data_IF_746040464268
#
_entry.id   IF_746040464268
#
_cell.length_a   1.000
_cell.length_b   1.000
_cell.length_c   1.000
_cell.angle_alpha   90.00
_cell.angle_beta   90.00
_cell.angle_gamma   90.00
#
_symmetry.space_group_name_H-M   'P 1'
#
loop_
_entity.id
_entity.type
_entity.pdbx_description
1 polymer ?
#
# COMPACT_ATOMS: atom_id res chain seq x y z
N UNK A 1 -1.06 20.97 10.35
CA UNK A 1 -0.74 19.62 9.44
C UNK A 1 -0.21 18.63 9.85
N UNK A 2 -0.57 17.05 10.59
CA UNK A 2 0.63 16.58 10.87
C UNK A 2 0.53 15.33 10.41
N UNK A 3 1.52 15.27 9.59
CA UNK A 3 2.36 13.85 8.52
C UNK A 3 2.70 13.10 9.44
N UNK A 4 2.10 11.84 9.66
CA UNK A 4 2.71 10.95 10.46
C UNK A 4 3.58 9.74 9.62
N UNK A 5 5.27 10.15 9.66
CA UNK A 5 5.85 8.87 8.83
C UNK A 5 6.07 7.70 9.43
N UNK A 6 5.22 6.55 9.25
CA UNK A 6 5.85 5.40 10.21
C UNK A 6 7.11 5.08 10.04
N UNK A 7 8.01 5.01 10.94
CA UNK A 7 9.07 4.40 10.50
C UNK A 7 9.18 2.88 11.26
N UNK A 8 8.94 1.39 10.88
CA UNK A 8 8.74 0.10 11.41
C UNK A 8 9.87 0.07 11.93
N UNK A 9 10.40 -0.19 13.00
CA UNK A 9 11.18 -0.74 13.26
C UNK A 9 11.13 -2.41 14.15
N UNK A 10 11.32 -3.17 13.73
CA UNK A 10 11.05 -4.49 13.66
C UNK A 10 12.39 -5.01 14.80
N UNK A 11 12.23 -5.15 15.61
CA UNK A 11 13.34 -5.38 16.71
C UNK A 11 13.79 -7.17 16.60
N UNK A 12 14.87 -7.68 16.34
CA UNK A 12 15.77 -8.72 16.68
C UNK A 12 15.05 -10.05 17.69
N UNK A 13 14.32 -11.34 17.36
CA UNK A 13 13.80 -12.15 18.25
C UNK A 13 15.24 -12.46 19.04
N UNK A 14 14.78 -12.94 20.44
CA UNK A 14 15.89 -13.18 21.56
C UNK A 14 15.72 -14.71 21.59
N UNK A 15 16.39 -15.47 21.38
CA UNK A 15 16.67 -16.86 21.55
C UNK A 15 16.18 -17.24 22.97
N UNK A 16 15.40 -18.42 22.93
CA UNK A 16 14.91 -19.06 23.93
C UNK A 16 14.69 -20.62 23.60
N UNK A 17 15.17 -21.59 24.15
CA UNK A 17 15.16 -22.92 23.64
C UNK A 17 14.16 -23.75 23.97
N UNK A 18 13.42 -24.47 23.26
CA UNK A 18 12.35 -25.99 22.95
C UNK A 18 11.43 -26.26 24.34
N UNK A 19 10.93 -27.29 24.21
CA UNK A 19 9.80 -27.43 22.88
C UNK A 19 8.58 -28.14 23.34
N UNK A 20 7.73 -28.02 21.99
CA UNK A 20 6.55 -28.93 22.28
C UNK A 20 6.00 -29.23 20.94
N UNK A 21 5.83 -30.39 19.86
CA UNK A 21 4.62 -30.85 19.06
C UNK A 21 4.20 -30.69 19.04
N UNK A 22 3.62 -30.22 17.56
CA UNK A 22 2.20 -30.17 16.88
C UNK A 22 2.38 -29.82 15.21
N UNK A 23 2.76 -31.15 14.47
CA UNK A 23 2.70 -31.05 13.43
C UNK A 23 1.88 -30.45 12.44
N UNK A 24 1.90 -29.23 11.60
CA UNK A 24 0.76 -28.74 10.34
C UNK A 24 1.91 -28.88 9.58
N UNK A 25 1.29 -29.38 8.35
CA UNK A 25 2.34 -29.38 6.92
C UNK A 25 2.08 -27.70 6.25
N UNK A 26 3.32 -27.21 5.57
CA UNK A 26 3.19 -26.18 5.03
C UNK A 26 2.53 -26.47 3.33
N UNK A 27 1.63 -25.83 3.30
CA UNK A 27 1.02 -25.48 2.08
C UNK A 27 2.18 -24.64 1.38
N UNK A 28 2.28 -25.48 0.31
CA UNK A 28 3.48 -25.13 -0.90
C UNK A 28 2.19 -23.96 -1.50
N UNK A 29 2.89 -22.90 -1.88
CA UNK A 29 2.13 -22.11 -3.17
C UNK A 29 3.17 -20.88 -3.22
N UNK A 30 4.41 -20.77 -3.61
CA UNK A 30 4.76 -20.21 -4.73
C UNK A 30 4.02 -19.95 -5.49
N UNK A 31 3.27 -18.20 -5.84
CA UNK A 31 2.72 -18.27 -6.83
C UNK A 31 2.87 -16.55 -6.74
N UNK A 32 3.75 -15.90 -6.95
CA UNK A 32 3.77 -14.40 -7.31
C UNK A 32 3.13 -14.03 -7.96
N UNK A 33 2.10 -13.78 -8.08
CA UNK A 33 0.96 -13.26 -9.19
C UNK A 33 1.07 -11.62 -9.17
N UNK A 34 1.68 -11.90 -10.67
CA UNK A 34 2.31 -10.41 -11.01
C UNK A 34 0.86 -9.57 -11.11
N UNK A 35 -0.02 -8.76 -10.43
CA UNK A 35 -1.06 -7.46 -10.52
C UNK A 35 -0.13 -6.61 -11.96
N UNK A 36 -0.70 -7.60 -13.38
CA UNK A 36 -0.57 -6.21 -14.77
C UNK A 36 -1.50 -4.94 -14.15
N UNK A 37 -0.59 -3.79 -14.14
CA UNK A 37 -1.35 -2.70 -14.16
C UNK A 37 -1.59 -2.66 -16.05
N UNK A 38 -2.94 -2.55 -15.91
CA UNK A 38 -3.54 -1.75 -17.42
C UNK A 38 -2.92 -0.46 -17.36
N UNK A 39 -2.52 -0.03 -18.34
CA UNK A 39 -2.22 1.61 -18.81
C UNK A 39 -2.96 2.02 -19.50
N UNK A 40 -3.54 3.32 -19.75
CA UNK A 40 -4.33 4.07 -20.69
C UNK A 40 -3.52 4.49 -22.03
N UNK A 41 -3.70 4.76 -23.17
CA UNK A 41 -3.08 5.01 -24.21
C UNK A 41 -2.08 6.42 -23.45
N UNK A 42 -2.28 7.34 -22.58
CA UNK A 42 -1.78 8.22 -22.52
C UNK A 42 -0.81 8.22 -20.98
N UNK A 43 -0.58 6.76 -21.12
CA UNK A 43 0.26 6.40 -19.69
C UNK A 43 -0.29 6.52 -18.30
N UNK A 44 -1.24 6.78 -18.60
CA UNK A 44 -1.76 6.63 -16.68
C UNK A 44 -2.38 5.23 -16.74
N UNK A 45 -2.74 4.65 -15.26
CA UNK A 45 -3.22 3.27 -15.14
C UNK A 45 -4.94 4.09 -15.55
N UNK A 46 -5.90 2.71 -16.20
CA UNK A 46 -7.16 2.93 -16.49
C UNK A 46 -8.00 3.34 -15.55
N UNK A 47 -7.58 2.36 -14.09
CA UNK A 47 -8.69 2.66 -12.69
C UNK A 47 -8.46 4.16 -12.23
N UNK A 48 -7.99 5.15 -12.51
CA UNK A 48 -7.44 6.41 -12.40
C UNK A 48 -8.78 7.16 -12.84
N UNK A 49 -9.58 8.32 -12.54
CA UNK A 49 -10.25 9.04 -12.80
C UNK A 49 -9.63 9.92 -14.05
N UNK A 50 -11.07 9.90 -14.74
CA UNK A 50 -10.31 11.12 -16.13
C UNK A 50 -10.06 12.78 -15.37
N UNK A 51 -10.31 12.98 -14.40
CA UNK A 51 -9.70 14.19 -13.98
C UNK A 51 -8.07 14.27 -13.25
N UNK A 52 -7.11 12.88 -13.66
CA UNK A 52 -6.28 12.73 -13.25
C UNK A 52 -5.43 13.71 -14.89
N UNK A 53 -6.08 13.82 -15.61
CA UNK A 53 -5.68 14.29 -17.12
C UNK A 53 -5.59 15.89 -16.80
N UNK A 54 -6.36 16.75 -15.97
CA UNK A 54 -6.36 18.07 -15.58
C UNK A 54 -5.51 18.48 -14.84
N UNK A 55 -4.70 17.81 -14.20
CA UNK A 55 -3.53 17.67 -13.18
C UNK A 55 -2.64 18.78 -14.04
N UNK A 56 -1.84 19.45 -13.90
CA UNK A 56 -0.64 20.71 -14.88
C UNK A 56 0.26 20.35 -13.86
N UNK A 57 0.67 19.41 -12.47
CA UNK A 57 1.50 19.84 -11.77
C UNK A 57 2.87 18.62 -12.41
N UNK A 58 3.43 18.69 -13.31
CA UNK A 58 4.59 17.12 -13.50
C UNK A 58 4.96 16.33 -12.51
N UNK A 59 5.26 16.88 -10.95
CA UNK A 59 5.44 15.86 -10.05
C UNK A 59 4.57 14.76 -9.72
N UNK A 60 3.26 15.84 -9.65
CA UNK A 60 1.87 14.94 -9.39
C UNK A 60 1.45 13.90 -10.60
N UNK A 61 1.46 14.26 -11.60
CA UNK A 61 1.60 13.27 -12.90
C UNK A 61 2.66 12.32 -13.35
N UNK A 62 3.92 12.53 -13.13
CA UNK A 62 4.66 11.58 -12.64
C UNK A 62 4.53 10.70 -11.89
N UNK A 63 4.09 10.57 -10.46
CA UNK A 63 3.78 9.82 -9.77
C UNK A 63 2.84 9.41 -9.80
N UNK A 64 1.52 10.26 -10.20
CA UNK A 64 0.18 9.07 -10.62
C UNK A 64 0.25 8.28 -11.82
N UNK A 65 1.26 8.19 -12.89
CA UNK A 65 1.67 7.03 -13.50
C UNK A 65 1.89 5.80 -12.81
N UNK A 66 2.57 5.77 -11.60
CA UNK A 66 2.84 4.93 -10.68
C UNK A 66 2.21 4.08 -9.95
N UNK A 67 0.76 5.01 -10.12
CA UNK A 67 -0.25 4.23 -9.21
C UNK A 67 -0.71 2.83 -9.28
N UNK A 68 -0.26 1.73 -8.40
CA UNK A 68 -1.18 0.81 -8.73
C UNK A 68 -2.07 0.17 -7.82
N UNK A 69 -2.89 -0.61 -8.50
CA UNK A 69 -3.93 -1.07 -7.53
C UNK A 69 -3.70 -2.90 -6.83
N UNK A 70 -3.35 -2.81 -5.42
CA UNK A 70 -3.11 -4.46 -4.99
C UNK A 70 -4.09 -4.93 -4.32
N UNK A 71 -4.66 -5.94 -4.38
CA UNK A 71 -5.63 -6.75 -4.14
C UNK A 71 -5.32 -7.36 -2.48
N UNK A 72 -6.32 -6.59 -1.35
CA UNK A 72 -5.64 -6.82 -0.01
C UNK A 72 -7.08 -7.45 1.08
N UNK A 73 -6.90 -8.45 0.97
CA UNK A 73 -7.95 -9.72 1.72
C UNK A 73 -8.28 -9.34 3.04
N UNK A 74 -9.32 -9.24 2.95
CA UNK A 74 -10.15 -8.75 4.74
C UNK A 74 -9.84 -9.85 5.52
N UNK A 75 -8.93 -9.97 6.69
CA UNK A 75 -9.46 -11.22 7.33
C UNK A 75 -11.12 -11.50 8.41
N UNK A 76 -11.62 -11.01 8.09
CA UNK A 76 -12.94 -10.77 8.88
C UNK A 76 -14.69 -11.33 7.84
N UNK A 77 -14.26 -11.01 6.67
CA UNK A 77 -15.27 -11.05 5.53
C UNK A 77 -14.51 -11.85 4.52
N UNK A 78 -13.47 -12.49 4.09
CA UNK A 78 -13.19 -12.81 2.82
C UNK A 78 -13.28 -12.08 1.26
N UNK A 79 -13.33 -10.67 2.07
CA UNK A 79 -13.84 -9.79 0.61
C UNK A 79 -12.34 -9.32 0.16
N UNK A 80 -11.82 -9.28 -0.84
CA UNK A 80 -10.84 -8.47 -1.45
C UNK A 80 -10.94 -7.14 -1.80
N UNK A 81 -10.04 -6.12 -1.48
CA UNK A 81 -10.45 -4.70 -1.66
C UNK A 81 -9.29 -4.19 -2.39
N UNK A 82 -9.42 -3.44 -3.18
CA UNK A 82 -8.36 -3.14 -4.31
C UNK A 82 -7.36 -1.92 -3.67
N UNK A 83 -6.48 -1.53 -2.68
CA UNK A 83 -5.82 -0.38 -2.45
C UNK A 83 -5.15 -0.19 -3.17
N UNK A 84 -5.12 1.07 -3.70
CA UNK A 84 -4.36 1.84 -3.91
C UNK A 84 -2.82 2.11 -3.47
N UNK A 85 -1.35 2.24 -4.56
CA UNK A 85 -0.31 2.32 -3.56
C UNK A 85 0.77 2.41 -4.89
N UNK A 86 1.86 2.96 -4.41
CA UNK A 86 2.95 3.58 -5.40
C UNK A 86 4.16 2.47 -4.56
N UNK A 87 4.76 1.80 -5.84
CA UNK A 87 5.83 1.10 -5.47
C UNK A 87 7.24 1.35 -5.30
N UNK A 88 7.63 1.48 -4.25
CA UNK A 88 9.42 1.75 -4.91
C UNK A 88 10.15 1.61 -5.72
N UNK A 89 11.31 2.44 -6.49
CA UNK A 89 11.73 2.19 -7.90
C UNK A 89 13.15 1.46 -7.10
N UNK A 90 13.36 1.20 -5.77
CA UNK A 90 14.28 0.86 -5.34
C UNK A 90 14.57 -0.14 -4.68
N UNK A 91 14.88 -1.06 -4.54
CA UNK A 91 15.07 -1.96 -3.17
C UNK A 91 16.49 -1.68 -1.91
N UNK A 92 16.10 -0.95 -1.28
CA UNK A 92 16.84 -0.30 -0.51
C UNK A 92 17.30 -1.02 0.83
N UNK A 93 18.62 -1.39 0.90
CA UNK A 93 19.55 -1.80 2.41
C UNK A 93 18.48 -1.74 3.97
N UNK A 94 18.25 -0.67 3.87
CA UNK A 94 17.43 -0.45 5.33
C UNK A 94 16.25 -0.32 5.28
N UNK A 95 15.59 -0.44 6.16
CA UNK A 95 14.04 -0.78 6.67
C UNK A 95 13.38 0.78 6.03
N UNK A 96 12.13 -0.09 5.03
CA UNK A 96 11.12 0.65 3.99
C UNK A 96 10.55 1.45 4.94
N UNK A 97 10.58 2.96 3.75
CA UNK A 97 9.68 3.97 4.63
C UNK A 97 8.00 4.12 3.89
N UNK A 98 7.17 4.18 4.75
CA UNK A 98 5.26 3.70 4.60
C UNK A 98 5.24 5.48 4.73
N UNK A 99 4.54 5.28 3.60
CA UNK A 99 3.75 6.90 4.04
C UNK A 99 2.29 6.86 3.74
N UNK A 100 1.79 7.28 4.85
CA UNK A 100 0.40 7.43 4.65
C UNK A 100 -0.10 9.13 4.77
N UNK A 101 -0.94 9.07 3.48
CA UNK A 101 -1.80 10.68 3.52
C UNK A 101 -2.95 10.88 5.20
N UNK A 102 -3.13 12.15 5.29
CA UNK A 102 -4.11 12.37 6.06
C UNK A 102 -5.31 11.98 5.75
N UNK A 103 -6.54 12.64 6.31
CA UNK A 103 -8.11 12.90 6.11
C UNK A 103 -8.08 13.68 4.79
N UNK A 104 -9.22 12.93 4.01
CA UNK A 104 -9.95 13.52 2.42
C UNK A 104 -8.63 13.70 1.83
N UNK A 105 -7.36 12.74 1.44
CA UNK A 105 -6.67 12.99 0.39
C UNK A 105 -6.18 11.43 -0.12
N UNK A 106 -4.92 11.19 -0.65
CA UNK A 106 -4.32 10.36 -1.44
C UNK A 106 -3.17 10.66 -1.54
N UNK A 107 -2.43 9.42 -1.99
CA UNK A 107 -0.66 9.50 -1.62
C UNK A 107 0.06 10.39 -2.93
N UNK A 108 -0.73 10.85 -3.85
CA UNK A 108 -0.01 12.07 -4.35
C UNK A 108 -0.09 13.67 -3.57
N UNK A 109 -0.04 13.15 -2.05
CA UNK A 109 0.34 13.98 -1.05
C UNK A 109 1.87 14.29 -1.39
N UNK A 110 2.29 13.06 -1.58
CA UNK A 110 3.85 12.57 -1.25
C UNK A 110 4.59 13.09 -3.21
N UNK A 111 3.83 13.65 -3.73
CA UNK A 111 4.37 13.88 -5.03
C UNK A 111 5.59 15.03 -5.30
N UNK A 112 6.05 15.61 -4.07
CA UNK A 112 7.54 16.09 -3.73
C UNK A 112 8.21 15.17 -3.18
N UNK A 113 7.95 15.09 -2.40
CA UNK A 113 8.93 14.23 -1.24
C UNK A 113 9.23 12.71 -1.66
N UNK A 114 8.59 12.00 -2.20
CA UNK A 114 8.41 10.45 -2.39
C UNK A 114 9.99 10.38 -3.49
N UNK A 115 10.00 11.15 -4.61
CA UNK A 115 11.02 11.30 -5.56
C UNK A 115 12.33 11.44 -4.87
N UNK A 116 12.46 12.49 -3.57
CA UNK A 116 13.38 12.81 -2.90
C UNK A 116 13.74 11.54 -1.99
N UNK A 117 12.73 11.41 -1.38
CA UNK A 117 13.03 9.86 -0.45
C UNK A 117 14.01 9.07 -1.25
N UNK A 118 12.84 8.46 -2.42
CA UNK A 118 14.02 7.17 -3.29
C UNK A 118 15.58 7.90 -3.92
N UNK A 119 15.52 8.82 -4.27
CA UNK A 119 16.71 9.69 -4.44
C UNK A 119 17.97 9.64 -3.16
N UNK A 120 16.96 9.44 -1.85
CA UNK A 120 17.99 9.75 -0.43
C UNK A 120 18.01 8.09 -0.59
N UNK A 121 18.05 6.85 -1.33
CA UNK A 121 17.80 5.28 -1.14
C UNK A 121 17.07 4.80 -0.20
N UNK A 122 15.89 5.21 -0.22
CA UNK A 122 14.89 4.69 0.75
C UNK A 122 14.38 3.98 -0.40
N UNK A 123 13.79 2.59 0.03
CA UNK A 123 12.59 1.92 -0.14
C UNK A 123 11.56 2.30 0.40
N UNK A 124 11.03 3.62 -0.63
CA UNK A 124 9.86 4.14 -0.07
C UNK A 124 7.95 3.97 -0.74
N UNK A 125 7.21 3.96 -0.06
CA UNK A 125 5.85 3.11 -0.32
C UNK A 125 4.82 4.36 -0.10
N UNK A 126 4.34 4.81 -0.98
CA UNK A 126 2.71 5.75 -0.63
C UNK A 126 1.73 4.99 -0.46
N UNK A 127 1.11 4.84 0.38
CA UNK A 127 -0.45 3.84 0.20
C UNK A 127 -1.75 5.66 0.59
N UNK A 128 -2.81 4.62 0.04
CA UNK A 128 -4.23 5.08 0.07
C UNK A 128 -4.79 4.33 1.33
N UNK A 129 -5.23 5.30 2.03
CA UNK A 129 -6.46 4.38 3.25
C UNK A 129 -7.18 4.05 2.10
N UNK A 130 -7.45 2.82 2.66
CA UNK A 130 -8.93 2.19 2.64
C UNK A 130 -9.93 2.80 2.65
N UNK A 131 -11.31 2.98 1.74
CA UNK A 131 -12.00 3.98 1.17
C UNK A 131 -11.61 5.31 0.69
N UNK A 132 -10.44 5.56 0.57
CA UNK A 132 -9.91 6.95 0.16
C UNK A 132 -8.75 6.83 -0.98
N UNK A 133 -8.73 7.67 -1.30
CA UNK A 133 -7.73 8.29 -2.48
C UNK A 133 -8.11 7.35 -3.99
N UNK A 134 -7.24 6.98 -4.17
CA UNK A 134 -7.14 6.26 -5.65
C UNK A 134 -8.12 4.70 -5.31
N UNK A 135 -8.13 4.12 -3.85
CA UNK A 135 -8.43 2.54 -3.70
C UNK A 135 -9.84 2.90 -4.12
N UNK A 136 -9.55 1.14 -4.27
CA UNK A 136 -11.10 0.93 -4.81
C UNK A 136 -12.28 0.78 -3.72
N UNK A 137 -13.45 1.24 -4.06
CA UNK A 137 -14.97 1.05 -2.76
C UNK A 137 -15.65 0.35 -3.05
N UNK A 138 -15.67 -0.55 -3.85
CA UNK A 138 -16.44 -1.84 -4.11
C UNK A 138 -16.00 -3.41 -3.19
N UNK A 139 -17.25 -3.71 -2.71
CA UNK A 139 -16.91 -5.04 -1.53
C UNK A 139 -17.05 -3.90 0.12
N UNK A 140 -16.44 -2.57 0.33
CA UNK A 140 -16.30 -2.05 1.56
C UNK A 140 -17.52 -1.75 2.51
N UNK A 141 -18.73 -2.06 1.46
CA UNK A 141 -20.08 -1.59 2.12
C UNK A 141 -20.46 -0.18 2.73
N UNK A 142 -21.12 -0.29 3.87
CA UNK A 142 -21.13 1.13 4.12
C UNK A 142 -20.44 1.21 5.28
N UNK A 143 -19.22 2.41 5.03
CA UNK A 143 -18.43 2.44 6.11
C UNK A 143 -18.61 2.94 7.53
N UNK A 144 -20.36 3.82 7.84
CA UNK A 144 -20.83 3.64 8.58
C UNK A 144 -21.45 2.06 9.74
N UNK A 145 -21.31 1.25 8.74
CA UNK A 145 -21.42 0.03 9.66
C UNK A 145 -20.64 -1.29 9.92
N UNK A 146 -19.36 -0.22 9.41
CA UNK A 146 -17.89 -1.43 9.64
C UNK A 146 -18.07 -1.63 11.20
N UNK A 147 -17.67 -2.90 11.45
CA UNK A 147 -17.17 -3.27 13.03
C UNK A 147 -15.74 -2.38 13.42
N UNK A 148 -15.68 -2.42 14.21
CA UNK A 148 -14.35 -1.39 15.21
C UNK A 148 -13.09 -1.91 14.65
N UNK A 149 -13.33 -3.65 14.14
CA UNK A 149 -11.96 -4.29 13.56
C UNK A 149 -11.33 -3.83 12.09
N UNK A 150 -12.00 -2.91 11.72
CA UNK A 150 -12.15 -2.32 10.31
C UNK A 150 -11.18 -1.10 10.46
N UNK A 151 -10.64 -0.28 11.90
CA UNK A 151 -9.91 0.58 12.05
C UNK A 151 -8.70 -0.14 11.46
N UNK A 152 -8.19 -1.57 11.66
CA UNK A 152 -7.05 -2.13 11.70
C UNK A 152 -6.42 -2.00 10.57
N UNK A 153 -7.68 -2.23 9.23
CA UNK A 153 -7.41 -2.31 7.83
C UNK A 153 -6.42 -1.72 7.38
N UNK A 154 -5.73 -0.40 7.87
CA UNK A 154 -4.52 0.15 7.43
C UNK A 154 -3.07 -0.61 7.79
N UNK A 155 -3.45 -1.79 9.06
CA UNK A 155 -2.35 -3.33 9.21
C UNK A 155 -2.46 -4.03 8.11
N UNK A 156 -3.64 -4.43 7.81
CA UNK A 156 -4.16 -5.41 7.21
C UNK A 156 -3.03 -4.56 5.44
N UNK A 157 -3.78 -3.82 5.19
CA UNK A 157 -2.42 -3.08 4.35
C UNK A 157 -1.44 -3.79 4.30
N UNK A 158 -0.79 -3.01 5.43
CA UNK A 158 0.63 -3.21 5.23
C UNK A 158 1.10 -4.46 5.89
N UNK A 159 0.62 -5.22 6.12
CA UNK A 159 0.77 -6.73 6.04
C UNK A 159 0.30 -7.16 4.66
N UNK A 160 0.02 -6.97 3.75
CA UNK A 160 -0.22 -7.31 2.54
C UNK A 160 0.96 -7.14 1.76
N UNK A 161 1.58 -5.76 1.84
CA UNK A 161 2.43 -5.26 1.12
C UNK A 161 3.85 -6.17 1.43
N UNK A 162 4.80 -6.73 0.27
CA UNK A 162 5.75 -7.49 0.75
C UNK A 162 6.61 -6.28 1.17
N UNK A 163 6.58 -5.64 2.07
CA UNK A 163 8.38 -5.26 2.74
C UNK A 163 8.62 -5.97 3.26
N UNK A 164 10.07 -6.11 3.25
CA UNK A 164 10.84 -7.51 3.39
C UNK A 164 10.67 -8.28 4.48
#
# INVERSE_FOLDING_TARGET
MVMLAAVGVVAPPIAGNSPLSTQLKPLNTSAKRRVSTVFAQDGFPSFLPKQIHSIKDPFARNLAVRIERLPVTMTSSDSCVMSSCIRPSIQGKTDPVVLLHGFDSSCLEWRCTFPLLEKGGAECWALDILGWGFSDLEGIGRMAELPRPITYTALELLKSIPLR
#
